data_IF_539804857804
#
_entry.id   IF_539804857804
#
_cell.length_a   1.000
_cell.length_b   1.000
_cell.length_c   1.000
_cell.angle_alpha   90.00
_cell.angle_beta   90.00
_cell.angle_gamma   90.00
#
_symmetry.space_group_name_H-M   'P 1'
#
loop_
_entity.id
_entity.type
_entity.pdbx_description
1 polymer ?
#
# COMPACT_ATOMS: atom_id res chain seq x y z
N UNK A 1 -36.82 45.13 34.84
CA UNK A 1 -37.81 44.02 34.29
C UNK A 1 -36.79 43.28 34.77
N UNK A 2 -37.17 42.11 35.90
CA UNK A 2 -36.09 40.74 36.22
C UNK A 2 -35.77 39.83 35.20
N UNK A 3 -34.76 39.22 35.66
CA UNK A 3 -34.19 37.93 34.83
C UNK A 3 -35.30 36.73 35.31
N UNK A 4 -35.57 35.97 34.88
CA UNK A 4 -36.03 34.26 35.36
C UNK A 4 -35.46 33.33 34.59
N UNK A 5 -34.02 33.06 35.91
CA UNK A 5 -32.95 31.92 35.74
C UNK A 5 -34.44 31.10 36.41
N UNK A 6 -34.79 29.81 35.57
CA UNK A 6 -35.11 28.25 35.79
C UNK A 6 -33.91 27.37 36.48
N UNK A 7 -33.86 26.80 37.67
CA UNK A 7 -33.29 25.96 38.10
C UNK A 7 -33.79 25.38 38.93
N UNK A 8 -34.01 24.21 38.66
CA UNK A 8 -34.76 22.73 39.81
C UNK A 8 -34.09 21.80 39.13
N UNK A 9 -32.90 21.40 39.25
CA UNK A 9 -32.79 20.82 40.70
C UNK A 9 -32.11 19.19 40.77
N UNK A 10 -31.09 19.05 41.84
CA UNK A 10 -30.36 18.02 42.11
C UNK A 10 -31.10 16.69 42.01
N UNK A 11 -30.42 15.72 41.37
CA UNK A 11 -30.94 14.74 41.66
C UNK A 11 -29.10 13.99 41.93
N UNK A 12 -28.78 12.98 43.07
CA UNK A 12 -27.95 12.07 43.25
C UNK A 12 -27.54 11.04 42.64
N UNK A 13 -26.23 10.88 42.87
CA UNK A 13 -25.08 9.93 42.51
C UNK A 13 -25.81 9.01 43.04
N UNK A 14 -25.65 7.72 41.87
CA UNK A 14 -25.68 6.21 42.28
C UNK A 14 -24.75 5.49 41.46
N UNK A 15 -23.93 5.29 41.32
CA UNK A 15 -22.73 4.00 40.88
C UNK A 15 -24.04 2.94 40.72
N UNK A 16 -23.80 2.49 39.20
CA UNK A 16 -24.02 1.01 38.90
C UNK A 16 -23.18 1.08 37.50
N UNK A 17 -22.28 0.05 37.83
CA UNK A 17 -21.58 -0.32 36.14
C UNK A 17 -22.15 -1.37 35.75
N UNK A 18 -22.66 -1.47 34.62
CA UNK A 18 -22.66 -2.64 33.68
C UNK A 18 -21.40 -2.88 33.10
N UNK A 19 -20.91 -3.79 33.00
CA UNK A 19 -19.77 -4.02 31.98
C UNK A 19 -20.46 -4.97 30.97
N UNK A 20 -20.48 -3.73 29.94
CA UNK A 20 -21.22 -4.58 28.46
C UNK A 20 -19.85 -4.35 27.30
N UNK A 21 -18.91 -5.30 27.32
CA UNK A 21 -17.96 -5.71 26.25
C UNK A 21 -18.70 -4.74 25.08
N UNK A 22 -17.68 -4.35 24.65
CA UNK A 22 -18.05 -3.07 23.68
C UNK A 22 -17.02 -4.37 22.93
N UNK A 23 -17.44 -5.40 22.12
CA UNK A 23 -17.37 -6.54 21.07
C UNK A 23 -17.82 -5.68 20.13
N UNK A 24 -17.33 -4.47 19.11
CA UNK A 24 -17.42 -4.00 17.55
C UNK A 24 -16.43 -4.85 17.35
N UNK A 25 -16.93 -6.19 16.86
CA UNK A 25 -16.18 -6.86 16.33
C UNK A 25 -17.34 -6.29 14.70
N UNK A 26 -16.43 -5.00 13.73
CA UNK A 26 -17.12 -5.25 12.24
C UNK A 26 -16.78 -6.88 11.99
N UNK A 27 -17.58 -6.93 10.99
CA UNK A 27 -16.77 -8.13 10.09
C UNK A 27 -15.89 -8.41 9.90
N UNK A 28 -14.85 -8.87 10.05
CA UNK A 28 -13.25 -8.92 9.74
C UNK A 28 -13.74 -9.40 8.03
N UNK A 29 -12.99 -8.38 7.56
CA UNK A 29 -12.81 -8.93 6.01
C UNK A 29 -12.75 -10.31 5.49
N UNK A 30 -13.11 -10.43 4.42
CA UNK A 30 -13.25 -11.75 4.20
C UNK A 30 -11.56 -12.37 4.37
N UNK A 31 -10.48 -12.01 3.85
CA UNK A 31 -9.50 -11.90 3.82
C UNK A 31 -8.79 -12.01 5.45
N UNK A 32 -8.92 -11.32 6.41
CA UNK A 32 -8.77 -11.88 7.66
C UNK A 32 -9.35 -12.63 8.17
N UNK A 33 -11.00 -13.32 7.99
CA UNK A 33 -11.13 -14.60 7.99
C UNK A 33 -10.17 -15.74 7.63
N UNK A 34 -10.07 -15.85 6.28
CA UNK A 34 -9.13 -16.22 6.03
C UNK A 34 -7.42 -16.64 6.12
N UNK A 35 -7.09 -15.70 7.01
CA UNK A 35 -6.14 -15.64 7.83
C UNK A 35 -6.27 -15.76 9.33
N UNK A 36 -7.27 -16.27 9.97
CA UNK A 36 -7.62 -16.93 11.33
C UNK A 36 -7.90 -18.66 10.74
N UNK A 37 -8.35 -18.51 9.97
CA UNK A 37 -8.84 -19.97 9.42
C UNK A 37 -7.60 -20.67 8.75
N UNK A 38 -6.33 -19.69 8.42
CA UNK A 38 -4.99 -20.79 8.22
C UNK A 38 -4.15 -20.60 9.16
N UNK A 39 -4.46 -19.64 10.22
CA UNK A 39 -3.99 -20.00 11.74
C UNK A 39 -4.25 -20.95 12.37
N UNK A 40 -5.19 -21.38 12.33
CA UNK A 40 -6.48 -22.52 13.10
C UNK A 40 -5.95 -23.88 12.19
N UNK A 41 -6.14 -24.10 11.18
CA UNK A 41 -5.68 -24.94 10.07
C UNK A 41 -4.04 -25.34 10.51
N UNK A 42 -3.27 -24.24 11.09
CA UNK A 42 -2.19 -24.88 11.00
C UNK A 42 -1.77 -25.43 12.24
N UNK A 43 -2.82 -25.12 12.99
CA UNK A 43 -2.42 -25.81 14.28
C UNK A 43 -2.87 -27.20 14.32
N UNK A 44 -3.13 -27.96 13.80
CA UNK A 44 -4.01 -29.52 13.25
C UNK A 44 -2.91 -30.05 12.86
N UNK A 45 -1.98 -29.96 11.42
CA UNK A 45 -1.47 -30.96 10.96
C UNK A 45 -0.07 -31.22 11.48
N UNK A 46 0.62 -31.79 12.11
CA UNK A 46 1.17 -32.31 12.61
C UNK A 46 1.57 -33.88 12.39
N UNK A 47 2.09 -34.50 11.02
CA UNK A 47 1.89 -36.07 11.18
C UNK A 47 3.34 -36.13 10.18
N UNK A 48 3.84 -37.46 10.80
CA UNK A 48 5.43 -37.79 10.19
C UNK A 48 5.42 -38.35 8.84
N UNK A 49 5.84 -37.23 8.02
CA UNK A 49 6.25 -38.45 6.58
C UNK A 49 7.33 -38.15 5.90
N UNK A 50 8.64 -39.17 5.92
CA UNK A 50 9.63 -39.10 5.29
C UNK A 50 10.17 -38.74 3.53
N UNK A 51 11.07 -38.27 3.49
CA UNK A 51 11.87 -38.24 1.84
C UNK A 51 12.76 -37.50 2.36
N UNK A 52 14.05 -38.23 1.72
CA UNK A 52 15.47 -37.91 1.68
C UNK A 52 15.88 -36.24 1.32
N UNK A 53 16.56 -35.82 2.46
CA UNK A 53 17.45 -34.73 2.51
C UNK A 53 19.10 -34.64 1.98
N UNK A 54 19.23 -34.66 0.72
CA UNK A 54 20.40 -34.23 0.89
C UNK A 54 21.13 -33.02 1.33
N UNK A 55 21.37 -32.99 2.61
CA UNK A 55 21.85 -31.46 3.18
C UNK A 55 22.47 -30.43 2.07
N UNK A 56 21.91 -29.24 2.91
CA UNK A 56 22.56 -28.11 3.14
C UNK A 56 21.63 -27.23 2.80
N UNK A 57 20.51 -26.83 2.82
CA UNK A 57 20.03 -26.15 2.80
C UNK A 57 19.16 -24.91 4.28
N UNK A 58 19.77 -24.63 4.40
CA UNK A 58 19.35 -23.74 5.57
C UNK A 58 17.99 -22.59 5.13
N UNK A 59 17.48 -22.76 3.74
CA UNK A 59 16.37 -21.95 3.36
C UNK A 59 15.15 -22.65 4.53
N UNK A 60 14.77 -21.54 5.07
CA UNK A 60 13.15 -21.67 5.90
C UNK A 60 12.22 -21.73 4.73
N UNK A 61 11.71 -23.05 4.89
CA UNK A 61 10.97 -22.32 3.41
C UNK A 61 9.63 -22.25 4.03
N UNK A 62 9.01 -21.49 3.87
CA UNK A 62 7.86 -19.98 3.95
C UNK A 62 6.67 -21.13 4.04
N UNK A 63 6.20 -21.82 5.11
CA UNK A 63 4.93 -22.91 5.03
C UNK A 63 3.56 -21.66 5.19
N UNK A 64 3.49 -20.98 4.48
CA UNK A 64 2.50 -20.03 4.06
C UNK A 64 2.03 -20.23 2.94
N UNK A 65 0.50 -20.40 3.09
CA UNK A 65 0.08 -20.32 1.66
C UNK A 65 0.30 -19.29 0.65
N UNK A 66 0.43 -19.15 -0.21
CA UNK A 66 0.83 -18.06 -1.10
C UNK A 66 -0.53 -17.25 -1.23
N UNK A 67 -0.07 -15.99 -1.37
CA UNK A 67 -1.23 -15.01 -0.84
C UNK A 67 -0.91 -13.93 -2.14
N UNK A 68 -3.08 -13.43 -2.27
CA UNK A 68 -2.48 -12.65 -3.47
C UNK A 68 -1.49 -11.72 -4.01
N UNK A 69 -1.26 -11.13 -5.09
CA UNK A 69 -0.07 -10.08 -5.32
C UNK A 69 -0.71 -8.77 -4.56
N UNK A 70 -1.77 -8.43 -4.10
CA UNK A 70 -2.66 -7.25 -3.99
C UNK A 70 -2.70 -7.20 -2.53
N UNK A 71 -2.26 -8.21 -1.71
CA UNK A 71 -2.62 -8.82 -0.13
C UNK A 71 -1.62 -7.90 0.64
N UNK A 72 0.00 -8.14 0.14
CA UNK A 72 1.13 -7.44 0.78
C UNK A 72 0.41 -5.44 1.01
N UNK A 73 0.20 -5.23 -0.51
CA UNK A 73 -0.14 -3.81 -0.62
C UNK A 73 -1.12 -3.56 0.15
N UNK A 74 -2.38 -3.83 0.07
CA UNK A 74 -3.41 -3.86 0.89
C UNK A 74 -3.01 -3.73 2.58
N UNK A 75 -2.60 -4.52 3.13
CA UNK A 75 -1.86 -5.01 4.36
C UNK A 75 -1.17 -3.68 4.80
N UNK A 76 -0.07 -3.73 3.93
CA UNK A 76 0.87 -1.96 4.17
C UNK A 76 -0.02 -0.68 4.01
N UNK A 77 -0.90 -0.27 3.23
CA UNK A 77 -1.40 1.00 2.92
C UNK A 77 -2.48 0.73 4.30
N UNK A 78 -3.55 -0.27 4.21
CA UNK A 78 -4.24 -0.14 5.94
C UNK A 78 -3.91 0.40 7.10
N UNK A 79 -2.48 -0.65 7.22
CA UNK A 79 -2.08 -0.53 8.52
C UNK A 79 -1.15 1.29 8.98
N UNK A 80 -0.71 1.36 7.75
CA UNK A 80 -0.12 2.85 7.61
C UNK A 80 -0.65 3.99 7.64
N UNK A 81 -2.07 3.90 7.21
CA UNK A 81 -3.20 5.01 6.95
C UNK A 81 -4.17 5.16 8.10
N UNK A 82 -4.31 3.94 8.87
CA UNK A 82 -4.64 3.39 9.84
C UNK A 82 -4.14 3.95 11.11
N UNK A 83 -2.59 3.81 10.91
CA UNK A 83 -2.06 4.63 12.63
C UNK A 83 -1.65 5.75 12.39
N UNK A 84 -1.97 6.78 11.06
CA UNK A 84 -2.07 7.71 10.96
C UNK A 84 -3.27 8.66 11.92
N UNK A 85 -4.38 7.81 11.32
CA UNK A 85 -5.77 8.41 11.79
C UNK A 85 -5.79 8.33 13.12
N UNK A 86 -5.17 7.25 13.86
CA UNK A 86 -5.59 7.16 15.01
C UNK A 86 -4.44 7.46 15.53
N UNK A 87 -3.47 8.20 15.19
CA UNK A 87 -2.51 8.66 16.23
C UNK A 87 -2.87 10.31 16.92
N UNK A 88 -2.82 9.96 18.25
CA UNK A 88 -3.21 11.07 19.14
C UNK A 88 -3.44 12.61 19.13
N UNK A 89 -1.84 12.51 18.44
CA UNK A 89 -1.74 14.27 18.68
C UNK A 89 -0.95 14.21 16.70
N UNK A 90 -2.03 13.03 15.90
CA UNK A 90 -1.06 14.00 14.78
C UNK A 90 -2.26 14.91 13.73
N UNK A 91 -1.79 15.80 13.77
CA UNK A 91 -3.20 16.64 12.90
C UNK A 91 -2.41 17.75 12.07
N UNK A 92 -1.04 16.89 11.04
CA UNK A 92 -1.11 17.24 9.33
C UNK A 92 -1.98 16.99 8.39
N UNK A 93 -1.47 17.17 6.88
CA UNK A 93 -2.36 16.29 6.30
C UNK A 93 -1.33 15.63 5.43
N UNK A 94 -1.76 14.27 4.94
CA UNK A 94 -1.23 13.75 4.42
C UNK A 94 -1.68 13.21 2.80
N UNK A 95 -0.18 13.34 2.35
CA UNK A 95 -0.05 13.22 1.19
C UNK A 95 0.23 11.90 0.51
N UNK A 96 -0.75 11.38 0.00
CA UNK A 96 -0.64 9.91 -0.72
C UNK A 96 -0.31 9.27 -2.25
N UNK A 97 1.26 9.20 -2.31
CA UNK A 97 1.32 8.82 -3.60
C UNK A 97 1.20 7.45 -4.07
N UNK A 98 0.22 7.76 -5.08
CA UNK A 98 0.10 6.07 -5.83
C UNK A 98 1.10 5.96 -6.44
N UNK A 99 0.68 4.25 -6.98
CA UNK A 99 1.80 3.39 -7.67
C UNK A 99 2.49 4.25 -9.09
N UNK A 100 3.72 4.34 -9.39
CA UNK A 100 4.51 4.32 -10.49
C UNK A 100 5.04 3.10 -10.97
N UNK A 101 4.19 2.57 -12.06
CA UNK A 101 4.56 1.15 -12.64
C UNK A 101 5.69 1.40 -13.10
N UNK A 102 6.27 0.07 -13.37
CA UNK A 102 7.04 -0.19 -13.78
C UNK A 102 6.96 -0.72 -15.32
N UNK A 103 7.86 -0.08 -16.21
CA UNK A 103 7.81 -0.46 -17.68
C UNK A 103 8.50 -1.24 -18.38
N UNK A 104 7.75 -2.46 -18.39
CA UNK A 104 8.39 -3.22 -19.59
C UNK A 104 7.72 -3.79 -20.61
N UNK A 105 8.00 -4.06 -21.66
CA UNK A 105 7.53 -4.32 -22.68
C UNK A 105 7.99 -5.90 -23.17
N UNK A 106 8.05 -6.44 -24.60
CA UNK A 106 8.31 -7.89 -24.77
C UNK A 106 8.48 -8.84 -23.37
N UNK A 107 8.17 -8.82 -22.20
CA UNK A 107 8.93 -9.25 -21.12
C UNK A 107 8.95 -8.96 -19.82
N UNK A 108 9.17 -9.95 -18.72
CA UNK A 108 8.98 -8.86 -17.67
C UNK A 108 10.66 -8.45 -17.14
N UNK A 109 10.95 -7.99 -15.56
CA UNK A 109 11.77 -7.30 -15.24
C UNK A 109 12.68 -8.56 -15.27
N UNK A 110 12.06 -9.94 -15.04
CA UNK A 110 13.11 -11.46 -14.91
C UNK A 110 13.24 -12.20 -16.21
N UNK A 111 12.23 -11.35 -17.57
CA UNK A 111 12.25 -12.60 -18.29
C UNK A 111 12.48 -11.46 -19.68
N UNK A 112 13.83 -10.74 -20.02
CA UNK A 112 14.79 -10.32 -20.67
C UNK A 112 13.93 -9.11 -21.09
N UNK A 113 12.48 -8.56 -20.07
CA UNK A 113 11.95 -7.62 -20.99
C UNK A 113 12.72 -6.19 -21.35
N UNK A 114 12.24 -5.24 -22.08
CA UNK A 114 12.95 -3.85 -22.64
C UNK A 114 11.65 -3.31 -22.90
N UNK A 115 12.02 -1.69 -22.84
CA UNK A 115 11.35 -0.77 -23.68
C UNK A 115 11.90 0.38 -23.95
N UNK A 116 12.28 -0.05 -25.73
CA UNK A 116 12.84 0.91 -26.69
C UNK A 116 12.12 2.48 -26.79
N UNK A 117 11.37 2.61 -26.31
CA UNK A 117 10.69 4.15 -26.09
C UNK A 117 11.00 5.03 -26.03
N UNK A 118 11.56 5.83 -27.09
CA UNK A 118 11.92 7.26 -27.29
C UNK A 118 11.17 8.52 -27.15
N UNK A 119 9.98 8.62 -26.89
CA UNK A 119 9.07 9.43 -26.42
C UNK A 119 7.64 8.74 -25.82
N UNK A 120 7.10 9.95 -25.09
CA UNK A 120 6.19 9.72 -24.13
C UNK A 120 4.90 8.98 -24.82
N UNK A 121 4.05 8.03 -25.11
CA UNK A 121 3.10 7.16 -25.13
C UNK A 121 1.39 7.81 -24.95
N UNK A 122 0.25 7.32 -25.40
CA UNK A 122 -1.06 7.68 -25.40
C UNK A 122 -1.79 6.03 -24.59
N UNK A 123 -1.20 5.39 -23.91
CA UNK A 123 -1.31 4.19 -23.33
C UNK A 123 -1.60 4.30 -21.79
N UNK A 124 -3.04 4.42 -21.77
CA UNK A 124 -2.99 4.07 -20.23
C UNK A 124 -2.96 3.46 -19.13
N UNK A 125 -2.78 3.38 -17.84
CA UNK A 125 -2.84 2.44 -17.04
C UNK A 125 -3.40 1.28 -17.45
N UNK A 126 -2.70 0.17 -17.70
CA UNK A 126 -3.00 -1.14 -17.56
C UNK A 126 -4.16 -1.37 -16.27
N UNK A 127 -5.15 -2.18 -17.06
CA UNK A 127 -6.13 -2.69 -15.80
C UNK A 127 -5.71 -3.53 -14.79
N UNK A 128 -4.71 -3.81 -14.94
CA UNK A 128 -4.11 -4.99 -14.05
C UNK A 128 -3.02 -4.70 -12.98
N UNK A 129 -2.83 -3.85 -12.55
CA UNK A 129 -2.29 -3.04 -11.65
C UNK A 129 -2.72 -3.31 -10.54
N UNK A 130 -3.35 -4.76 -9.77
CA UNK A 130 -3.60 -5.09 -8.43
C UNK A 130 -3.28 -4.28 -7.59
N UNK A 131 -1.61 -4.04 -7.46
CA UNK A 131 -1.08 -2.66 -6.25
C UNK A 131 -2.13 -1.45 -6.17
N UNK A 132 -2.43 -1.13 -7.84
CA UNK A 132 -2.94 0.46 -7.91
C UNK A 132 -4.19 0.41 -6.67
N UNK A 133 -5.29 -0.46 -7.16
CA UNK A 133 -6.38 -0.61 -6.96
C UNK A 133 -6.31 -1.28 -5.63
N UNK A 134 -5.85 -1.94 -4.85
CA UNK A 134 -5.42 -2.11 -3.57
C UNK A 134 -5.05 -0.73 -2.75
N UNK A 135 -3.86 0.21 -3.48
CA UNK A 135 -3.88 1.33 -3.21
C UNK A 135 -5.08 1.92 -3.15
N UNK A 136 -5.97 2.72 -3.83
CA UNK A 136 -7.06 2.95 -3.83
C UNK A 136 -7.88 2.98 -2.94
N UNK A 137 -8.46 1.47 -2.91
CA UNK A 137 -9.30 0.72 -2.01
C UNK A 137 -9.09 1.67 -0.52
N UNK A 138 -7.29 1.37 0.08
CA UNK A 138 -7.79 1.42 1.56
C UNK A 138 -7.20 3.11 1.67
N UNK A 139 -6.73 3.99 0.63
CA UNK A 139 -6.86 5.27 0.27
C UNK A 139 -8.39 5.92 0.84
N UNK A 140 -9.09 5.23 -0.48
CA UNK A 140 -10.62 5.68 -0.08
C UNK A 140 -11.24 4.83 1.44
N UNK A 141 -11.30 3.79 2.05
CA UNK A 141 -11.42 3.81 3.37
C UNK A 141 -10.54 5.04 4.14
N UNK A 142 -9.69 5.33 4.04
CA UNK A 142 -9.03 6.62 5.40
C UNK A 142 -9.19 7.70 5.32
N UNK A 143 -9.55 8.23 3.99
CA UNK A 143 -10.04 9.70 4.02
C UNK A 143 -11.44 9.75 5.01
N UNK A 144 -12.21 8.76 5.41
CA UNK A 144 -12.96 9.11 6.62
C UNK A 144 -12.57 9.12 7.54
N UNK A 145 -11.40 9.18 7.67
CA UNK A 145 -11.01 9.21 9.51
C UNK A 145 -9.58 10.61 9.52
N UNK A 146 -9.22 10.70 8.46
CA UNK A 146 -8.30 11.75 8.40
C UNK A 146 -7.81 12.76 7.35
N UNK A 147 -7.32 13.84 7.30
CA UNK A 147 -6.87 14.74 6.33
C UNK A 147 -6.08 14.03 5.24
N UNK A 148 -6.42 13.14 4.41
CA UNK A 148 -5.86 12.37 3.11
C UNK A 148 -5.91 13.25 1.97
N UNK A 149 -4.70 13.68 1.05
CA UNK A 149 -4.75 14.18 -0.47
C UNK A 149 -4.25 13.11 -1.22
N UNK A 150 -4.73 12.88 -2.55
CA UNK A 150 -4.19 11.66 -3.30
C UNK A 150 -3.80 12.22 -3.98
N UNK A 151 -2.62 12.07 -4.29
CA UNK A 151 -1.02 12.18 -5.31
C UNK A 151 -1.31 11.54 -6.11
N UNK A 152 -2.24 11.20 -6.75
CA UNK A 152 -1.94 10.24 -8.25
C UNK A 152 -1.06 10.65 -8.99
N UNK A 153 0.07 10.07 -9.51
CA UNK A 153 0.96 10.23 -10.57
C UNK A 153 0.94 8.54 -11.52
N UNK A 154 0.10 7.95 -11.24
CA UNK A 154 0.03 6.15 -12.03
C UNK A 154 -0.06 6.39 -13.42
N UNK A 155 -0.78 7.34 -13.97
CA UNK A 155 -1.16 7.02 -15.85
C UNK A 155 -0.48 8.12 -16.07
N UNK A 156 0.10 9.01 -15.56
CA UNK A 156 1.50 10.25 -16.05
C UNK A 156 2.81 9.10 -16.34
N UNK A 157 2.93 8.18 -15.41
CA UNK A 157 3.74 7.63 -15.43
C UNK A 157 3.81 6.54 -16.21
N UNK A 158 2.59 5.72 -16.89
CA UNK A 158 2.58 5.05 -17.53
C UNK A 158 3.26 5.58 -18.93
N UNK A 159 2.45 6.96 -19.21
CA UNK A 159 2.62 7.41 -20.87
C UNK A 159 4.23 7.72 -20.51
N UNK A 160 5.19 8.01 -19.34
CA UNK A 160 6.60 8.14 -19.30
C UNK A 160 7.54 7.59 -19.71
N UNK A 161 7.69 6.74 -20.43
CA UNK A 161 8.39 4.97 -20.88
C UNK A 161 9.74 5.57 -21.35
N UNK A 162 9.67 6.81 -21.99
CA UNK A 162 11.02 7.21 -22.45
C UNK A 162 11.93 8.04 -21.27
N UNK A 163 11.39 7.86 -20.06
CA UNK A 163 11.80 8.95 -18.54
C UNK A 163 12.79 7.64 -17.80
N UNK A 164 13.21 6.63 -18.16
CA UNK A 164 13.70 5.54 -17.60
C UNK A 164 15.27 5.71 -17.92
N UNK A 165 16.00 5.47 -17.31
CA UNK A 165 17.72 5.22 -18.02
C UNK A 165 17.96 4.16 -18.37
N UNK A 166 16.98 3.06 -18.40
CA UNK A 166 17.57 1.81 -18.82
C UNK A 166 18.92 1.10 -18.74
N UNK A 167 19.98 1.44 -19.59
CA UNK A 167 20.98 0.80 -19.54
C UNK A 167 22.05 1.61 -19.02
N UNK A 168 21.34 2.90 -18.78
CA UNK A 168 22.59 3.86 -18.12
C UNK A 168 21.96 4.34 -16.62
N UNK A 169 21.78 3.42 -15.65
CA UNK A 169 21.51 3.15 -14.33
C UNK A 169 22.67 3.25 -13.97
N UNK A 170 23.88 2.96 -14.46
CA UNK A 170 25.25 2.25 -13.69
C UNK A 170 26.18 2.96 -14.62
N UNK A 171 27.57 2.57 -14.43
CA UNK A 171 28.65 2.90 -15.22
C UNK A 171 29.01 2.34 -16.24
N UNK A 172 29.29 2.44 -17.10
CA UNK A 172 29.88 1.35 -18.73
C UNK A 172 30.63 0.47 -18.27
N UNK A 173 31.85 0.64 -17.52
CA UNK A 173 32.26 -0.52 -17.07
C UNK A 173 32.01 -1.30 -16.41
N UNK A 174 30.79 -1.07 -15.25
CA UNK A 174 29.74 -2.17 -14.48
C UNK A 174 29.10 -2.99 -14.77
N UNK A 175 29.52 -4.48 -15.01
CA UNK A 175 28.20 -5.28 -15.31
C UNK A 175 27.23 -5.55 -13.68
N UNK A 176 26.08 -5.11 -14.14
CA UNK A 176 24.81 -5.59 -12.88
C UNK A 176 24.13 -6.61 -13.85
N UNK A 177 23.85 -7.30 -13.27
CA UNK A 177 23.14 -8.55 -13.15
C UNK A 177 21.91 -8.45 -13.90
N UNK A 178 21.09 -7.18 -13.15
CA UNK A 178 19.54 -6.32 -14.30
C UNK A 178 20.30 -5.27 -15.27
N UNK A 179 19.75 -6.57 -16.83
CA UNK A 179 20.46 -5.66 -17.76
C UNK A 179 20.17 -4.15 -18.16
N UNK A 180 18.45 -4.09 -17.47
CA UNK A 180 17.83 -3.00 -17.92
C UNK A 180 17.42 -2.04 -16.64
N UNK A 181 17.10 -0.74 -16.36
CA UNK A 181 16.04 -0.49 -15.79
C UNK A 181 15.23 0.50 -16.17
N UNK A 182 14.15 -0.28 -15.41
CA UNK A 182 12.55 0.08 -15.71
C UNK A 182 12.05 0.69 -14.51
N UNK A 183 12.38 1.03 -13.44
CA UNK A 183 11.42 1.32 -12.20
C UNK A 183 12.07 2.58 -11.99
N UNK A 184 12.89 3.08 -11.88
CA UNK A 184 13.95 4.06 -11.68
C UNK A 184 13.53 5.18 -12.61
N UNK A 185 13.98 6.17 -12.85
CA UNK A 185 13.64 7.38 -13.80
C UNK A 185 14.86 8.39 -14.11
N UNK A 186 14.90 9.05 -14.79
CA UNK A 186 16.09 9.93 -15.22
C UNK A 186 15.75 11.44 -14.76
N UNK A 187 17.19 12.22 -14.43
CA UNK A 187 16.60 13.21 -14.23
C UNK A 187 17.56 13.74 -15.05
N UNK A 188 17.30 15.52 -15.44
CA UNK A 188 16.20 15.93 -15.67
C UNK A 188 14.91 15.20 -16.33
N UNK A 189 13.65 15.00 -15.80
CA UNK A 189 12.75 14.14 -15.98
C UNK A 189 11.21 13.78 -15.43
N UNK A 190 10.48 12.81 -15.68
CA UNK A 190 9.17 12.84 -15.21
C UNK A 190 9.47 13.20 -13.54
N UNK A 191 10.01 13.23 -12.97
CA UNK A 191 10.26 13.17 -11.49
C UNK A 191 9.97 14.80 -11.54
N UNK A 192 10.42 15.45 -12.14
CA UNK A 192 10.10 16.97 -12.10
C UNK A 192 8.66 17.27 -12.58
N UNK A 193 7.79 16.72 -12.90
CA UNK A 193 6.38 16.67 -13.35
C UNK A 193 5.87 16.37 -11.60
N UNK A 194 6.08 15.21 -10.44
CA UNK A 194 5.69 14.41 -10.11
C UNK A 194 6.32 15.97 -8.81
N UNK A 195 7.08 16.37 -8.40
CA UNK A 195 7.75 17.53 -7.81
C UNK A 195 6.30 18.45 -7.83
N UNK A 196 5.96 18.81 -9.04
CA UNK A 196 5.23 20.44 -9.25
C UNK A 196 3.81 20.20 -8.88
N UNK A 197 3.24 18.53 -8.94
CA UNK A 197 1.73 18.33 -8.61
C UNK A 197 2.09 18.00 -6.90
N UNK A 198 3.10 17.40 -6.21
CA UNK A 198 3.50 17.80 -4.95
C UNK A 198 3.16 19.32 -4.61
N UNK A 199 3.92 20.13 -5.08
CA UNK A 199 4.30 21.63 -4.78
C UNK A 199 2.59 22.35 -4.87
N UNK A 200 1.31 21.89 -6.09
CA UNK A 200 0.28 22.40 -6.28
C UNK A 200 -0.29 21.89 -4.70
N UNK A 201 -0.64 20.50 -4.62
CA UNK A 201 -0.79 20.01 -3.53
C UNK A 201 -0.51 20.61 -2.05
N UNK A 202 0.63 21.09 -1.92
CA UNK A 202 1.31 22.11 -0.84
C UNK A 202 0.54 23.38 -0.72
N UNK A 203 0.19 23.92 -2.01
CA UNK A 203 0.11 25.25 -2.04
C UNK A 203 -0.89 25.75 -2.41
N UNK A 204 -2.21 24.76 -2.38
CA UNK A 204 -3.65 24.79 -2.46
C UNK A 204 -4.51 24.89 -1.03
#
# INVERSE_FOLDING_TARGET
MPLKIFKIGTILLLSLFPSSSLTLSSPLSPVDDARRRGAAAAAATAEPGGGGSNGNDNTAVCTQPPLPPGYAVRASFRTALRALCEHPVFRGTVIVRMVAPPQYENGKWYDRGNCLRTRPNETGLPETEAAFHAQVDEFRAAVAGGRFLPMDVSEMMQMCGDGHPGQYNHWPHKKVGFGIDRVHWCLSGPVDAWNELLLHLLSG
#
